data_IF_971408877449
#
_entry.id   IF_971408877449
#
_cell.length_a   1.000
_cell.length_b   1.000
_cell.length_c   1.000
_cell.angle_alpha   90.00
_cell.angle_beta   90.00
_cell.angle_gamma   90.00
#
_symmetry.space_group_name_H-M   'P 1'
#
loop_
_entity.id
_entity.type
_entity.pdbx_description
1 polymer ?
#
# COMPACT_ATOMS: atom_id res chain seq x y z
N UNK A 1 -4.55 3.72 -0.55
CA UNK A 1 -5.74 3.25 -1.34
C UNK A 1 -6.04 4.84 -1.62
N UNK A 2 -7.54 4.53 -2.39
CA UNK A 2 -8.74 5.59 -2.22
C UNK A 2 -8.59 6.34 -0.85
N UNK A 3 -8.38 7.95 -0.28
CA UNK A 3 -8.73 8.30 0.81
C UNK A 3 -10.21 8.61 1.24
N UNK A 4 -11.01 8.24 0.07
CA UNK A 4 -12.61 8.10 0.53
C UNK A 4 -13.23 6.74 0.69
N UNK A 5 -13.70 6.04 1.28
CA UNK A 5 -14.14 4.75 0.25
C UNK A 5 -15.11 4.52 1.45
N UNK A 6 -16.00 3.52 1.00
CA UNK A 6 -17.21 2.71 1.56
C UNK A 6 -17.02 1.51 2.63
N UNK A 7 -17.73 1.62 3.52
CA UNK A 7 -17.44 0.77 4.30
C UNK A 7 -16.93 -1.10 4.21
N UNK A 8 -17.22 -1.27 3.11
CA UNK A 8 -16.84 -3.17 2.80
C UNK A 8 -15.84 -3.24 2.17
N UNK A 9 -15.08 -1.75 1.61
CA UNK A 9 -13.28 -1.53 1.55
C UNK A 9 -12.64 -1.64 2.72
N UNK A 10 -13.09 -1.09 3.58
CA UNK A 10 -12.64 -0.62 4.62
C UNK A 10 -12.05 -2.16 5.81
N UNK A 11 -13.23 -3.22 5.50
CA UNK A 11 -13.17 -4.21 6.03
C UNK A 11 -12.41 -5.46 5.42
N UNK A 12 -12.06 -4.85 4.07
CA UNK A 12 -10.90 -5.96 3.10
C UNK A 12 -9.63 -5.53 4.02
N UNK A 13 -9.77 -4.24 3.68
CA UNK A 13 -7.84 -3.73 4.25
C UNK A 13 -8.08 -4.34 6.34
N UNK A 14 -9.08 -4.46 6.90
CA UNK A 14 -9.21 -4.32 8.38
C UNK A 14 -8.51 -6.23 8.78
N UNK A 15 -9.24 -7.14 7.69
CA UNK A 15 -9.21 -8.16 7.77
C UNK A 15 -7.71 -8.35 6.99
N UNK A 16 -7.20 -7.77 6.20
CA UNK A 16 -5.96 -7.95 5.29
C UNK A 16 -5.23 -7.63 6.42
N UNK A 17 -5.26 -6.30 6.90
CA UNK A 17 -4.09 -6.44 7.79
C UNK A 17 -3.85 -7.28 8.90
N UNK A 18 -5.29 -7.54 9.47
CA UNK A 18 -4.94 -9.00 10.24
C UNK A 18 -4.35 -9.82 9.93
N UNK A 19 -4.26 -10.29 8.91
CA UNK A 19 -3.76 -11.51 8.60
C UNK A 19 -2.65 -11.33 7.81
N UNK A 20 -2.32 -10.58 7.15
CA UNK A 20 -0.65 -10.42 6.52
C UNK A 20 0.28 -9.78 7.81
N UNK A 21 1.48 -10.93 7.36
CA UNK A 21 2.76 -11.07 7.78
C UNK A 21 3.56 -10.08 7.58
N UNK A 22 3.56 -9.03 8.24
CA UNK A 22 5.02 -7.72 8.64
C UNK A 22 4.15 -6.77 7.17
N UNK A 23 2.80 -6.04 7.43
CA UNK A 23 2.05 -5.08 6.71
C UNK A 23 2.61 -3.71 7.30
N UNK A 24 3.78 -3.40 5.50
CA UNK A 24 3.44 -1.75 5.60
C UNK A 24 2.27 -1.36 4.77
N UNK A 25 2.01 -0.79 5.56
CA UNK A 25 0.46 0.03 4.91
C UNK A 25 0.47 1.51 4.24
N UNK A 26 -0.15 1.36 2.63
CA UNK A 26 -0.14 2.97 1.92
C UNK A 26 -1.04 3.70 2.35
N UNK A 27 -0.77 4.84 3.29
CA UNK A 27 -1.35 5.85 2.94
C UNK A 27 -1.73 7.28 3.66
N UNK A 28 -1.78 8.53 3.31
CA UNK A 28 -1.77 9.45 4.32
C UNK A 28 -2.89 10.38 3.82
N UNK A 29 -3.92 10.66 4.95
CA UNK A 29 -5.01 11.89 4.36
C UNK A 29 -4.48 12.76 6.19
N UNK A 30 -4.18 14.33 6.06
CA UNK A 30 -4.68 14.84 6.48
C UNK A 30 -6.45 15.24 6.58
N UNK A 31 -7.48 14.83 7.55
CA UNK A 31 -8.76 14.86 7.33
C UNK A 31 -9.80 13.81 7.95
N UNK A 32 -11.10 14.26 8.38
CA UNK A 32 -11.83 13.51 8.95
C UNK A 32 -12.07 12.08 8.97
N UNK A 33 -12.26 11.83 7.51
CA UNK A 33 -12.87 10.51 7.05
C UNK A 33 -12.06 9.51 6.92
N UNK A 34 -12.39 8.27 7.61
CA UNK A 34 -11.35 7.02 7.35
C UNK A 34 -11.23 6.77 6.50
N UNK A 35 -9.64 6.82 5.23
CA UNK A 35 -9.45 6.11 4.05
C UNK A 35 -9.03 4.92 4.36
N UNK A 36 -8.84 3.59 3.34
CA UNK A 36 -8.15 2.50 3.22
C UNK A 36 -7.05 2.26 4.08
N UNK A 37 -6.39 3.17 4.63
CA UNK A 37 -4.90 2.80 5.23
C UNK A 37 -5.18 2.93 6.18
N UNK A 38 -5.80 3.78 7.10
CA UNK A 38 -6.13 3.82 8.63
C UNK A 38 -6.76 2.61 8.92
N UNK A 39 -7.76 2.10 7.77
CA UNK A 39 -8.61 1.12 7.66
C UNK A 39 -7.57 -0.34 8.08
N UNK A 40 -6.85 -0.37 7.34
CA UNK A 40 -6.01 -1.18 7.23
C UNK A 40 -4.58 -1.37 8.53
N UNK A 41 -4.33 -0.10 9.07
CA UNK A 41 -3.19 -0.12 9.90
C UNK A 41 -4.18 -0.64 11.20
N UNK A 42 -5.08 -0.36 11.47
CA UNK A 42 -6.28 -0.18 12.17
C UNK A 42 -6.20 -1.95 12.40
N UNK A 43 -7.14 -2.71 11.20
CA UNK A 43 -6.99 -3.65 11.40
C UNK A 43 -5.67 -4.86 11.68
N UNK A 44 -4.21 -4.39 11.21
CA UNK A 44 -3.53 -4.52 11.42
C UNK A 44 -2.85 -4.89 12.84
N UNK A 45 -3.57 -4.25 13.91
CA UNK A 45 -2.81 -3.54 14.93
C UNK A 45 -4.37 -4.17 15.74
N UNK A 46 -5.08 -4.55 15.25
CA UNK A 46 -6.57 -4.74 16.42
C UNK A 46 -5.71 -6.58 16.84
N UNK A 47 -6.35 -7.25 17.57
CA UNK A 47 -6.40 -8.68 18.30
C UNK A 47 -7.64 -9.59 17.02
N UNK A 48 -7.43 -10.14 16.04
CA UNK A 48 -8.83 -10.74 15.84
C UNK A 48 -9.15 -11.98 16.55
N UNK A 49 -10.11 -12.11 17.62
CA UNK A 49 -10.23 -12.91 18.12
C UNK A 49 -11.30 -13.89 17.37
N UNK A 50 -11.04 -15.33 17.53
CA UNK A 50 -12.04 -16.19 16.60
C UNK A 50 -11.30 -16.92 15.84
N UNK A 51 -10.76 -18.27 16.53
CA UNK A 51 -10.20 -19.38 15.67
C UNK A 51 -9.15 -19.54 15.03
N UNK A 52 -8.08 -20.39 15.74
CA UNK A 52 -6.86 -20.59 15.23
C UNK A 52 -6.45 -19.46 14.52
N UNK A 53 -5.57 -18.60 15.15
CA UNK A 53 -4.05 -18.36 14.95
C UNK A 53 -3.71 -16.59 15.99
N UNK A 54 -3.86 -16.84 16.91
CA UNK A 54 -3.59 -15.83 18.42
C UNK A 54 -2.29 -14.99 17.56
N UNK A 55 -2.13 -14.83 16.78
CA UNK A 55 -0.36 -14.14 15.82
C UNK A 55 -1.25 -12.21 15.76
N UNK A 56 -1.10 -11.87 17.00
CA UNK A 56 -1.11 -10.15 16.49
C UNK A 56 0.31 -9.69 15.03
N UNK A 57 -0.27 -9.24 14.42
CA UNK A 57 0.93 -8.60 13.04
C UNK A 57 2.18 -8.22 14.26
N UNK A 58 3.24 -9.15 13.75
CA UNK A 58 4.76 -8.49 14.56
C UNK A 58 4.88 -7.10 14.02
N UNK A 59 4.80 -5.94 14.44
CA UNK A 59 5.15 -4.64 13.64
C UNK A 59 4.40 -4.56 12.36
N UNK A 60 3.77 -3.13 12.60
CA UNK A 60 2.93 -2.42 11.38
C UNK A 60 3.92 -1.26 11.40
N UNK A 61 3.96 -0.92 9.90
CA UNK A 61 5.19 -0.06 9.65
C UNK A 61 3.94 0.88 8.77
N UNK A 62 4.08 2.05 9.08
CA UNK A 62 3.65 3.50 8.53
C UNK A 62 4.72 4.42 7.64
N UNK A 63 4.76 4.43 6.15
CA UNK A 63 5.27 5.14 5.91
C UNK A 63 4.76 6.82 5.70
N UNK A 64 5.25 7.61 6.07
CA UNK A 64 4.89 9.02 6.02
C UNK A 64 5.16 9.80 4.90
N UNK A 65 4.55 10.79 3.94
CA UNK A 65 4.96 11.39 2.88
C UNK A 65 5.21 13.07 3.45
N UNK A 66 5.34 13.18 4.94
CA UNK A 66 5.59 14.14 5.75
C UNK A 66 6.33 14.25 6.70
N UNK A 67 7.42 14.91 7.73
CA UNK A 67 7.94 14.97 8.22
C UNK A 67 7.25 14.37 9.93
N UNK A 68 8.01 14.26 10.73
CA UNK A 68 7.12 13.23 12.16
C UNK A 68 6.69 14.23 13.04
N UNK A 69 7.01 15.37 13.24
CA UNK A 69 5.96 16.24 13.21
C UNK A 69 4.67 17.10 13.29
N UNK A 70 4.78 16.91 12.14
CA UNK A 70 3.30 17.21 11.25
C UNK A 70 2.56 16.09 11.13
N UNK A 71 3.13 14.73 11.15
CA UNK A 71 2.12 13.75 11.31
C UNK A 71 1.22 13.28 11.96
N UNK A 72 0.93 14.11 13.00
CA UNK A 72 -0.45 14.22 13.77
C UNK A 72 -0.42 13.57 15.50
N UNK A 73 -1.29 12.80 16.43
CA UNK A 73 -1.21 12.19 17.10
C UNK A 73 -0.13 11.25 17.02
N UNK A 74 0.16 11.20 18.05
CA UNK A 74 1.16 9.17 18.37
C UNK A 74 -0.08 8.40 17.84
N UNK A 75 0.59 7.26 17.27
CA UNK A 75 -0.33 6.00 17.03
C UNK A 75 0.21 4.60 18.00
N UNK A 76 -0.20 4.00 17.87
CA UNK A 76 0.52 2.44 18.65
C UNK A 76 0.76 1.74 17.54
N UNK A 77 1.65 2.22 16.67
CA UNK A 77 2.34 1.49 15.49
C UNK A 77 3.40 2.52 15.38
N UNK A 78 4.48 1.93 14.62
CA UNK A 78 5.91 2.62 14.17
C UNK A 78 5.33 3.47 13.13
N UNK A 79 6.03 4.71 13.09
CA UNK A 79 6.08 5.51 11.21
C UNK A 79 7.62 5.94 11.40
N UNK A 80 7.62 5.95 10.09
CA UNK A 80 8.83 6.17 9.74
C UNK A 80 8.81 7.11 8.57
N UNK A 81 9.56 8.51 8.56
CA UNK A 81 9.17 9.39 7.36
C UNK A 81 10.62 9.66 7.06
N UNK A 82 11.06 9.40 5.40
CA UNK A 82 12.19 10.12 4.48
C UNK A 82 12.20 11.77 5.03
N UNK A 83 10.89 12.09 5.10
CA UNK A 83 11.19 13.91 5.36
C UNK A 83 12.04 14.27 6.45
N UNK A 84 12.27 15.74 6.27
CA UNK A 84 12.80 16.49 7.55
C UNK A 84 11.62 16.19 8.46
N UNK A 85 12.22 16.71 10.24
CA UNK A 85 11.01 16.46 11.11
C UNK A 85 9.76 17.30 10.97
N UNK A 86 10.28 18.41 10.44
CA UNK A 86 9.03 19.94 10.26
C UNK A 86 8.67 19.80 8.68
N UNK A 87 9.01 18.87 7.66
CA UNK A 87 8.27 19.25 6.39
C UNK A 87 7.03 18.73 6.16
N UNK A 88 6.47 19.55 5.54
CA UNK A 88 4.67 19.62 5.31
C UNK A 88 4.91 18.53 3.92
N UNK A 89 3.40 18.11 4.01
CA UNK A 89 3.17 17.10 2.73
C UNK A 89 2.84 17.75 1.45
N UNK A 90 3.86 17.07 0.49
CA UNK A 90 3.58 17.49 -0.93
C UNK A 90 3.36 15.96 -1.45
N UNK A 91 3.11 16.96 -3.07
CA UNK A 91 2.44 15.41 -3.96
C UNK A 91 3.72 14.46 -4.28
N UNK A 92 4.86 15.07 -4.45
CA UNK A 92 5.86 14.32 -4.76
C UNK A 92 6.69 13.44 -3.61
N UNK A 93 6.60 13.75 -2.28
CA UNK A 93 6.86 13.16 -1.00
C UNK A 93 5.96 11.74 -1.46
N UNK A 94 4.36 12.30 -1.20
CA UNK A 94 3.51 11.17 -1.55
C UNK A 94 3.91 10.16 -2.99
N UNK A 95 4.83 10.40 -3.54
CA UNK A 95 4.81 9.29 -4.82
C UNK A 95 6.17 8.96 -4.46
N UNK A 96 7.04 9.14 -4.15
CA UNK A 96 8.45 9.13 -3.68
C UNK A 96 8.15 7.52 -2.31
N UNK A 97 7.14 7.95 -1.44
CA UNK A 97 6.88 6.88 -0.61
C UNK A 97 6.40 5.56 -1.27
N UNK A 98 5.23 5.76 -2.14
CA UNK A 98 4.57 5.18 -2.67
C UNK A 98 5.72 4.19 -3.03
N UNK A 99 6.57 4.82 -4.17
CA UNK A 99 7.74 3.87 -4.94
C UNK A 99 8.56 3.18 -4.10
N UNK A 100 8.87 3.83 -2.58
CA UNK A 100 9.36 2.64 -1.33
C UNK A 100 7.98 1.53 -0.69
N UNK A 101 7.39 2.35 -0.91
CA UNK A 101 6.16 0.52 -0.33
C UNK A 101 6.42 -0.62 -1.48
N UNK A 102 6.30 0.01 -2.64
CA UNK A 102 6.13 -1.36 -3.67
C UNK A 102 7.39 -1.91 -4.03
N UNK A 103 8.76 -1.21 -3.42
CA UNK A 103 9.85 -1.37 -3.69
C UNK A 103 10.45 -2.71 -2.38
N UNK A 104 9.85 -2.49 -0.68
CA UNK A 104 10.22 -3.25 -0.01
C UNK A 104 9.37 -4.04 -0.11
N UNK A 105 7.95 -3.66 0.07
CA UNK A 105 6.89 -5.26 -0.05
C UNK A 105 7.25 -6.26 -1.21
N UNK A 106 7.02 -7.77 -0.39
CA UNK A 106 6.73 -8.31 -0.92
C UNK A 106 5.37 -8.64 -1.96
N UNK A 107 4.64 -8.12 -1.49
CA UNK A 107 3.28 -8.37 -2.18
C UNK A 107 2.29 -6.41 -1.50
N UNK A 108 1.99 -6.15 -2.56
CA UNK A 108 0.99 -4.76 -2.56
C UNK A 108 -0.32 -4.88 -2.80
N UNK A 109 -0.95 -4.78 -1.81
CA UNK A 109 -2.31 -4.60 -1.72
C UNK A 109 -3.52 -3.53 -2.31
N UNK A 110 -3.91 -3.42 -2.82
CA UNK A 110 -4.84 -2.28 -3.81
C UNK A 110 -6.34 -2.10 -3.69
N UNK A 111 -7.10 -1.50 -3.31
CA UNK A 111 -8.59 -2.09 -2.94
C UNK A 111 -9.69 -1.20 -3.74
N UNK A 112 -8.86 0.15 -3.90
CA UNK A 112 -9.51 1.23 -4.59
C UNK A 112 -8.14 1.89 -5.47
N UNK A 113 -8.39 2.37 -6.69
CA UNK A 113 -7.27 2.85 -8.04
C UNK A 113 -8.30 3.67 -8.86
N UNK A 114 -8.36 5.17 -9.21
CA UNK A 114 -8.99 6.22 -10.34
C UNK A 114 -8.23 5.46 -11.38
N UNK A 115 -8.65 4.91 -12.54
CA UNK A 115 -7.85 5.09 -13.84
C UNK A 115 -7.49 6.30 -14.24
N UNK A 116 -6.15 5.93 -15.01
CA UNK A 116 -5.06 7.01 -15.10
C UNK A 116 -4.87 8.57 -14.14
N UNK A 117 -5.25 8.16 -12.50
CA UNK A 117 -5.02 9.42 -11.96
C UNK A 117 -4.83 9.24 -10.55
N UNK A 118 -4.14 9.70 -9.75
CA UNK A 118 -3.53 9.81 -8.83
C UNK A 118 -2.01 8.98 -8.57
N UNK A 119 -1.27 9.52 -7.03
CA UNK A 119 -0.09 8.22 -7.22
C UNK A 119 -0.19 6.81 -6.76
N UNK A 120 -1.42 5.98 -6.00
CA UNK A 120 -1.64 4.84 -6.04
C UNK A 120 -1.96 4.20 -7.16
N UNK A 121 -2.69 4.69 -8.32
CA UNK A 121 -2.23 4.05 -10.30
C UNK A 121 -1.03 4.42 -10.54
N UNK A 122 -0.07 5.28 -10.50
CA UNK A 122 0.68 5.71 -10.80
C UNK A 122 2.12 4.37 -10.46
N UNK A 123 2.10 4.57 -9.26
CA UNK A 123 2.35 3.27 -8.23
C UNK A 123 2.67 2.13 -9.08
N UNK A 124 1.37 1.62 -8.60
CA UNK A 124 0.40 0.60 -9.34
C UNK A 124 1.19 -0.37 -10.64
N UNK A 125 1.08 0.80 -11.14
CA UNK A 125 1.31 0.63 -12.80
C UNK A 125 2.55 0.29 -12.89
N UNK A 126 3.83 1.50 -12.09
CA UNK A 126 5.14 1.27 -12.10
C UNK A 126 5.51 -0.06 -11.25
N UNK A 127 5.02 -0.53 -10.21
CA UNK A 127 5.41 -2.02 -9.70
C UNK A 127 4.80 -3.20 -10.78
N UNK A 128 3.72 -2.93 -11.56
CA UNK A 128 3.53 -4.41 -12.00
C UNK A 128 4.34 -4.46 -13.45
N UNK A 129 5.08 -2.78 -13.93
CA UNK A 129 6.04 -2.75 -14.86
C UNK A 129 7.23 -3.67 -14.47
N UNK A 130 8.07 -3.14 -13.17
CA UNK A 130 8.61 -3.31 -12.68
C UNK A 130 9.14 -4.71 -12.48
N UNK A 131 7.90 -5.59 -12.31
CA UNK A 131 7.96 -6.89 -11.42
C UNK A 131 8.49 -6.35 -9.85
N UNK A 132 7.61 -5.65 -9.55
CA UNK A 132 8.39 -5.45 -7.86
C UNK A 132 6.95 -5.72 -6.95
N UNK A 133 7.35 -7.22 -6.44
CA UNK A 133 6.44 -8.10 -5.52
C UNK A 133 5.38 -8.02 -6.65
N UNK A 134 4.25 -9.20 -5.76
CA UNK A 134 2.55 -9.19 -5.93
C UNK A 134 1.49 -8.09 -6.05
N UNK A 135 0.97 -7.84 -7.11
CA UNK A 135 -0.32 -6.59 -6.49
C UNK A 135 -1.28 -7.34 -6.59
N UNK A 136 -1.93 -7.46 -5.91
CA UNK A 136 -3.05 -7.99 -5.13
C UNK A 136 -4.36 -6.70 -5.65
N UNK A 137 -5.01 -6.72 -6.24
CA UNK A 137 -6.51 -5.82 -6.30
C UNK A 137 -7.19 -6.45 -6.29
N UNK A 138 -8.43 -5.52 -5.49
CA UNK A 138 -9.81 -6.11 -5.23
C UNK A 138 -10.70 -5.08 -7.17
N UNK A 139 -11.00 -6.56 -7.00
CA UNK A 139 -11.99 -6.32 -8.32
C UNK A 139 -13.13 -6.14 -8.27
N UNK A 140 -13.58 -4.35 -8.60
CA UNK A 140 -14.69 -4.28 -8.18
C UNK A 140 -15.52 -3.61 -9.52
N UNK A 141 -15.05 -3.77 -10.58
CA UNK A 141 -15.41 -3.46 -11.71
C UNK A 141 -15.14 -1.92 -12.30
N UNK A 142 -14.62 -1.43 -12.16
CA UNK A 142 -14.00 -0.39 -12.59
C UNK A 142 -13.09 -0.25 -13.47
N UNK A 143 -12.65 0.75 -14.39
CA UNK A 143 -11.72 0.91 -15.18
C UNK A 143 -10.65 0.28 -14.53
N UNK A 144 -10.17 0.85 -13.13
CA UNK A 144 -8.92 1.29 -12.52
C UNK A 144 -8.50 -0.55 -11.98
N UNK A 145 -9.30 -1.05 -11.78
CA UNK A 145 -8.98 -2.35 -11.16
C UNK A 145 -9.02 -3.39 -12.01
N UNK A 146 -9.87 -3.14 -13.22
CA UNK A 146 -9.80 -3.49 -14.12
C UNK A 146 -8.32 -3.66 -15.20
N UNK A 147 -8.28 -2.45 -15.22
CA UNK A 147 -6.77 -2.46 -16.10
C UNK A 147 -5.15 -2.81 -15.21
N UNK A 148 -5.48 -2.77 -14.39
CA UNK A 148 -4.53 -3.63 -13.23
C UNK A 148 -4.15 -5.56 -13.38
N UNK A 149 -5.48 -5.75 -13.37
CA UNK A 149 -5.87 -6.96 -13.90
C UNK A 149 -5.17 -7.14 -15.09
N UNK A 150 -5.31 -6.78 -16.24
CA UNK A 150 -5.19 -7.23 -17.57
C UNK A 150 -3.59 -6.96 -17.54
N UNK A 151 -2.77 -6.47 -16.24
CA UNK A 151 -1.30 -5.76 -16.40
C UNK A 151 -1.25 -7.37 -15.50
N UNK A 152 -1.53 -8.35 -15.13
CA UNK A 152 -1.22 -9.47 -14.13
C UNK A 152 -1.19 -9.27 -12.23
N UNK A 153 -2.10 -8.36 -12.82
CA UNK A 153 -2.22 -8.12 -10.92
C UNK A 153 -3.39 -9.42 -10.28
N UNK A 154 -2.88 -9.70 -9.04
CA UNK A 154 -3.89 -10.95 -8.61
C UNK A 154 -5.30 -10.79 -7.91
N UNK A 155 -6.17 -11.17 -8.58
CA UNK A 155 -7.44 -10.84 -8.29
C UNK A 155 -7.93 -11.09 -6.41
N UNK A 156 -8.62 -10.02 -5.88
CA UNK A 156 -9.69 -10.69 -4.66
C UNK A 156 -11.21 -10.20 -4.98
N UNK A 157 -11.82 -10.86 -4.68
CA UNK A 157 -13.33 -10.64 -4.58
C UNK A 157 -13.75 -9.73 -3.06
N UNK A 158 -13.11 -10.86 -2.11
CA UNK A 158 -13.65 -10.28 -0.66
C UNK A 158 -12.37 -10.56 0.36
N UNK A 159 -12.15 -10.26 1.41
CA UNK A 159 -11.44 -10.40 2.21
C UNK A 159 -10.85 -11.91 2.35
N UNK A 160 -11.80 -13.10 2.16
CA UNK A 160 -11.38 -14.57 2.26
C UNK A 160 -10.46 -14.84 1.32
N UNK A 161 -10.19 -14.13 0.31
CA UNK A 161 -9.92 -14.64 -0.68
C UNK A 161 -7.99 -14.33 -0.62
N UNK A 162 -8.21 -13.48 0.63
CA UNK A 162 -6.39 -12.73 0.69
C UNK A 162 -5.54 -14.10 0.84
N UNK A 163 -5.96 -14.77 1.96
CA UNK A 163 -4.40 -15.76 2.20
C UNK A 163 -3.78 -16.79 0.47
N UNK A 164 -5.14 -16.85 0.21
CA UNK A 164 -4.94 -17.88 -1.59
C UNK A 164 -4.26 -16.53 -2.35
N UNK A 165 -4.51 -14.85 -2.19
CA UNK A 165 -4.25 -14.30 -3.04
C UNK A 165 -2.35 -13.76 -2.58
N UNK A 166 -2.48 -13.94 -1.47
CA UNK A 166 -0.96 -13.67 -0.81
C UNK A 166 0.31 -15.20 -1.00
N UNK A 167 -0.14 -16.03 -1.25
CA UNK A 167 0.16 -17.19 -1.07
C UNK A 167 0.64 -17.38 -3.15
N UNK A 168 -0.33 -17.14 -3.83
CA UNK A 168 -0.05 -17.25 -4.93
C UNK A 168 1.16 -15.65 -5.02
N UNK A 169 1.29 -14.64 -4.93
CA UNK A 169 1.99 -13.79 -4.92
C UNK A 169 3.32 -14.15 -4.11
N UNK A 170 3.21 -14.84 -3.12
CA UNK A 170 4.79 -15.26 -2.80
C UNK A 170 5.27 -16.61 -3.63
N UNK A 171 4.37 -17.25 -4.64
CA UNK A 171 4.81 -18.50 -4.88
C UNK A 171 5.62 -17.66 -6.52
N UNK A 172 4.90 -16.70 -7.15
CA UNK A 172 5.61 -15.79 -8.14
C UNK A 172 6.56 -14.86 -7.80
N UNK A 173 7.41 -15.10 -6.61
CA UNK A 173 8.31 -13.98 -6.40
C UNK A 173 9.86 -14.95 -7.50
N UNK A 174 9.91 -14.50 -7.88
CA UNK A 174 11.34 -14.49 -8.84
C UNK A 174 12.48 -13.45 -8.04
N UNK A 175 13.48 -13.49 -8.23
CA UNK A 175 14.71 -12.46 -7.23
C UNK A 175 13.98 -10.90 -7.67
N UNK A 176 13.89 -10.58 -6.59
CA UNK A 176 13.89 -8.74 -6.27
C UNK A 176 15.61 -8.43 -7.37
N UNK A 177 14.98 -7.79 -8.25
CA UNK A 177 16.01 -7.18 -9.46
C UNK A 177 16.14 -5.84 -9.03
N UNK A 178 17.45 -5.39 -8.29
CA UNK A 178 17.81 -4.28 -7.69
C UNK A 178 17.17 -3.37 -8.92
N UNK A 179 16.85 -2.20 -8.70
CA UNK A 179 16.55 -0.99 -9.64
C UNK A 179 17.43 -0.43 -9.74
N UNK A 180 17.69 -0.32 -11.39
CA UNK A 180 18.98 0.91 -11.52
C UNK A 180 18.52 2.29 -11.21
N UNK A 181 18.84 2.83 -10.18
CA UNK A 181 18.50 4.28 -9.92
C UNK A 181 19.17 4.67 -11.09
N UNK A 182 18.69 5.14 -12.04
CA UNK A 182 19.05 6.38 -12.86
C UNK A 182 18.35 7.84 -12.67
N UNK A 183 19.20 8.48 -12.03
CA UNK A 183 18.97 10.02 -11.86
C UNK A 183 18.30 10.39 -12.64
N UNK A 184 17.86 11.64 -13.20
CA UNK A 184 17.26 12.75 -14.08
C UNK A 184 18.60 12.88 -14.39
N UNK A 185 18.68 12.92 -16.17
CA UNK A 185 20.37 13.97 -16.71
C UNK A 185 20.22 15.44 -16.73
N UNK A 186 20.33 15.43 -15.68
CA UNK A 186 21.01 17.02 -15.46
C UNK A 186 22.23 17.22 -16.54
N UNK A 187 21.65 17.33 -17.66
CA UNK A 187 22.40 17.95 -19.04
C UNK A 187 22.07 19.33 -19.09
N UNK A 188 22.63 20.36 -19.16
CA UNK A 188 22.24 21.62 -19.27
C UNK A 188 22.01 21.57 -20.66
N UNK A 189 21.23 22.72 -21.19
CA UNK A 189 21.12 22.90 -22.35
C UNK A 189 22.46 23.86 -22.98
N UNK A 190 22.68 23.49 -24.08
CA UNK A 190 23.80 23.76 -25.06
C UNK A 190 23.09 25.29 -25.69
#
# INVERSE_FOLDING_TARGET
GSRAVGSSVACVFARGGARGRGVGVLGWRAGAREGCDRAALRGAHMRVGGTTSERRAQGVLEILPCGLDVAGPRVPWTRVSLCAPSSPFTTGQAMERNALIYAISKSTIVAHVRYRQGGSWHGAISALRGRLGGLIVRRDGEKGSSALLSLGAIPIRSAKDLESALALADSGAGPQRPLPFSPPSDEPPA
#
